data_IF_576133427409
#
_entry.id   IF_576133427409
#
_cell.length_a   1.000
_cell.length_b   1.000
_cell.length_c   1.000
_cell.angle_alpha   90.00
_cell.angle_beta   90.00
_cell.angle_gamma   90.00
#
_symmetry.space_group_name_H-M   'P 1'
#
loop_
_entity.id
_entity.type
_entity.pdbx_description
1 polymer ?
#
# COMPACT_ATOMS: atom_id res chain seq x y z
N UNK A 1 -31.41 -1.84 -29.09
CA UNK A 1 -31.76 -2.15 -28.03
C UNK A 1 -30.82 -2.25 -26.97
N UNK A 2 -30.35 -0.76 -26.95
CA UNK A 2 -29.06 -1.02 -25.93
C UNK A 2 -29.29 -0.59 -24.89
N UNK A 3 -29.52 -1.46 -24.25
CA UNK A 3 -29.83 -1.07 -22.33
C UNK A 3 -28.22 -0.58 -22.20
N UNK A 4 -28.12 0.63 -21.85
CA UNK A 4 -27.31 1.26 -21.37
C UNK A 4 -27.87 0.84 -19.50
N UNK A 5 -27.14 0.25 -19.09
CA UNK A 5 -27.32 0.05 -17.76
C UNK A 5 -26.41 0.70 -16.76
N UNK A 6 -26.94 1.86 -16.25
CA UNK A 6 -26.73 2.37 -14.78
C UNK A 6 -25.58 1.42 -14.16
N UNK A 7 -25.12 0.43 -13.75
CA UNK A 7 -24.39 -0.21 -13.22
C UNK A 7 -22.64 0.83 -12.76
N UNK A 8 -22.56 1.64 -13.30
CA UNK A 8 -21.11 2.14 -13.25
C UNK A 8 -20.99 3.31 -12.09
N UNK A 9 -21.22 2.51 -10.71
CA UNK A 9 -21.43 3.65 -9.90
C UNK A 9 -20.40 2.94 -9.08
N UNK A 10 -20.10 1.77 -8.43
CA UNK A 10 -18.75 1.55 -7.76
C UNK A 10 -17.81 0.83 -8.67
N UNK A 11 -17.06 1.29 -9.11
CA UNK A 11 -15.71 0.72 -9.36
C UNK A 11 -14.27 1.40 -8.57
N UNK A 12 -13.68 0.36 -7.84
CA UNK A 12 -12.74 1.19 -6.91
C UNK A 12 -11.66 1.59 -7.58
N UNK A 13 -10.90 2.51 -6.77
CA UNK A 13 -10.17 3.52 -7.64
C UNK A 13 -8.75 2.77 -9.05
N UNK A 14 -8.16 1.59 -8.23
CA UNK A 14 -7.51 1.00 -9.05
C UNK A 14 -8.61 0.31 -10.55
N UNK A 15 -9.48 -0.11 -10.47
CA UNK A 15 -10.37 -0.13 -11.38
C UNK A 15 -10.28 0.40 -12.48
N UNK A 16 -11.07 1.98 -12.02
CA UNK A 16 -11.10 3.48 -12.75
C UNK A 16 -9.53 3.61 -13.83
N UNK A 17 -8.28 3.40 -13.10
CA UNK A 17 -7.25 3.52 -13.93
C UNK A 17 -6.81 2.66 -14.88
N UNK A 18 -7.32 1.16 -14.46
CA UNK A 18 -7.08 0.10 -15.78
C UNK A 18 -7.65 0.50 -16.58
N UNK A 19 -9.55 0.63 -16.48
CA UNK A 19 -10.39 1.09 -17.53
C UNK A 19 -10.01 2.48 -18.15
N UNK A 20 -8.80 3.11 -17.83
CA UNK A 20 -8.38 4.59 -18.55
C UNK A 20 -6.70 4.16 -18.94
N UNK A 21 -6.20 3.40 -18.82
CA UNK A 21 -5.11 2.80 -19.46
C UNK A 21 -4.34 3.55 -18.53
N UNK A 22 -4.46 4.61 -17.52
CA UNK A 22 -3.63 5.32 -17.00
C UNK A 22 -2.87 4.39 -15.38
N UNK A 23 -2.98 2.84 -14.98
CA UNK A 23 -2.28 2.04 -13.97
C UNK A 23 -0.36 2.09 -14.44
N UNK A 24 0.06 2.57 -13.90
CA UNK A 24 1.33 1.73 -14.22
C UNK A 24 1.45 0.90 -13.39
N UNK A 25 1.89 -0.16 -13.99
CA UNK A 25 1.99 -1.50 -13.43
C UNK A 25 2.84 -1.76 -11.68
N UNK A 26 3.74 -0.24 -11.71
CA UNK A 26 4.78 -0.39 -10.79
C UNK A 26 3.49 0.16 -9.54
N UNK A 27 2.52 1.03 -9.60
CA UNK A 27 1.93 1.31 -8.84
C UNK A 27 0.35 0.29 -8.50
N UNK A 28 0.76 -0.87 -9.02
CA UNK A 28 -0.08 -2.15 -8.39
C UNK A 28 0.53 -2.87 -7.40
N UNK A 29 -0.03 -2.27 -6.04
CA UNK A 29 0.27 -3.15 -4.62
C UNK A 29 0.70 -5.06 -4.94
N UNK A 30 1.58 -5.36 -5.20
CA UNK A 30 2.14 -6.78 -5.35
C UNK A 30 2.54 -7.28 -6.78
N UNK A 31 2.20 -5.71 -7.29
CA UNK A 31 3.08 -6.70 -8.93
C UNK A 31 4.38 -6.06 -8.62
N UNK A 32 5.08 -7.91 -9.12
CA UNK A 32 6.13 -7.66 -9.28
C UNK A 32 7.36 -6.77 -10.31
N UNK A 33 7.54 -5.39 -9.60
CA UNK A 33 8.44 -4.71 -10.62
C UNK A 33 9.52 -5.49 -10.48
N UNK A 34 10.39 -5.94 -11.75
CA UNK A 34 12.17 -6.13 -11.70
C UNK A 34 12.98 -5.22 -11.03
N UNK A 35 13.31 -6.28 -9.62
CA UNK A 35 14.02 -5.49 -8.46
C UNK A 35 14.88 -4.28 -9.37
N UNK A 36 14.85 -3.72 -9.22
CA UNK A 36 16.27 -2.11 -9.34
C UNK A 36 17.49 -2.45 -8.82
N UNK A 37 17.92 -2.81 -9.41
CA UNK A 37 18.91 -4.30 -8.91
C UNK A 37 19.84 -3.88 -7.71
N UNK A 38 19.68 -2.92 -6.87
CA UNK A 38 20.24 -2.85 -5.51
C UNK A 38 19.26 -1.75 -4.91
N UNK A 39 18.34 -1.92 -4.56
CA UNK A 39 17.08 -2.02 -3.99
C UNK A 39 17.03 -2.52 -2.32
N UNK A 40 17.39 -2.54 -1.68
CA UNK A 40 17.13 -3.50 -0.59
C UNK A 40 15.49 -2.67 -0.01
N UNK A 41 14.29 -3.31 0.21
CA UNK A 41 13.13 -2.94 1.15
C UNK A 41 13.45 -2.83 2.33
N UNK A 42 13.24 -1.11 2.98
CA UNK A 42 13.52 -1.26 4.52
C UNK A 42 12.12 -2.33 5.11
N UNK A 43 12.58 -3.15 6.26
CA UNK A 43 11.94 -4.03 6.81
C UNK A 43 12.07 -3.89 8.49
N UNK A 44 11.41 -5.26 9.30
CA UNK A 44 11.31 -4.71 10.88
C UNK A 44 10.84 -3.86 11.20
N UNK A 45 9.48 -3.45 11.32
CA UNK A 45 8.74 -2.25 11.60
C UNK A 45 8.23 -2.96 12.68
N UNK A 46 7.65 -2.85 14.17
CA UNK A 46 6.73 -3.45 14.85
C UNK A 46 5.01 -2.42 14.65
N UNK A 47 3.92 -3.05 14.39
CA UNK A 47 3.13 -2.57 14.57
C UNK A 47 1.89 -3.27 15.81
N UNK A 48 1.59 -2.26 16.93
CA UNK A 48 0.47 -3.23 17.35
C UNK A 48 -0.78 -2.41 17.08
N UNK A 49 -1.77 -3.27 17.40
CA UNK A 49 -3.40 -2.45 17.53
C UNK A 49 -4.01 -3.29 18.76
N UNK A 50 -4.90 -2.20 19.37
CA UNK A 50 -5.38 -2.52 20.42
C UNK A 50 -7.33 -2.10 20.80
N UNK A 51 -7.91 -3.14 20.73
CA UNK A 51 -9.97 -2.84 20.62
C UNK A 51 -9.67 -2.28 22.51
N UNK A 52 -10.82 -1.29 22.36
CA UNK A 52 -11.10 -0.56 23.34
C UNK A 52 -12.62 -0.12 23.14
N UNK A 53 -13.40 0.17 25.03
CA UNK A 53 -14.57 0.14 24.23
C UNK A 53 -15.24 1.47 23.52
N UNK A 54 -13.98 2.52 23.07
CA UNK A 54 -14.09 3.77 22.10
C UNK A 54 -13.67 3.83 20.85
N UNK A 55 -13.45 2.60 20.54
CA UNK A 55 -12.93 2.29 19.38
C UNK A 55 -11.36 1.35 19.10
N UNK A 56 -10.58 1.74 18.12
CA UNK A 56 -8.90 1.27 18.28
C UNK A 56 -7.98 1.85 17.83
N UNK A 57 -6.55 1.93 19.18
CA UNK A 57 -5.79 2.09 18.82
C UNK A 57 -4.50 1.55 18.19
N UNK A 58 -3.83 2.06 17.27
CA UNK A 58 -2.87 1.46 16.36
C UNK A 58 -1.59 2.76 16.85
N UNK A 59 -0.57 1.87 17.11
CA UNK A 59 0.99 2.24 17.36
C UNK A 59 2.07 1.80 16.92
N UNK A 60 3.00 2.47 16.23
CA UNK A 60 3.91 1.45 15.46
C UNK A 60 5.44 2.40 15.76
N UNK A 61 6.48 1.29 15.89
CA UNK A 61 7.90 1.81 16.36
C UNK A 61 8.37 2.57 15.01
N UNK A 62 9.36 3.77 15.17
CA UNK A 62 9.65 4.07 13.96
C UNK A 62 10.95 3.69 13.33
N UNK A 63 11.33 2.36 14.25
CA UNK A 63 12.72 2.32 13.72
C UNK A 63 12.37 0.98 12.01
N UNK A 64 13.17 1.39 11.44
CA UNK A 64 13.28 0.96 9.78
C UNK A 64 14.67 0.64 9.28
N UNK A 65 14.81 -0.91 8.93
CA UNK A 65 16.14 -1.58 8.96
C UNK A 65 16.44 -1.92 7.37
N UNK A 66 17.72 -2.07 6.75
CA UNK A 66 17.50 -2.70 5.46
C UNK A 66 19.38 -3.55 5.97
N UNK A 67 18.64 -4.92 5.74
CA UNK A 67 20.25 -5.48 6.27
C UNK A 67 20.43 -5.67 7.75
N UNK A 68 21.42 -5.43 7.96
CA UNK A 68 21.99 -5.12 9.62
C UNK A 68 21.48 -3.56 9.44
N UNK A 69 21.69 -2.64 8.92
CA UNK A 69 21.51 -1.28 8.31
C UNK A 69 20.29 -0.62 9.15
N UNK A 70 20.51 0.01 10.38
CA UNK A 70 19.21 1.46 10.84
C UNK A 70 19.40 2.32 9.55
N UNK A 71 18.58 2.42 8.49
CA UNK A 71 18.40 3.29 7.84
C UNK A 71 17.49 4.98 8.29
N UNK A 72 16.32 4.37 8.78
CA UNK A 72 15.69 5.70 9.42
C UNK A 72 15.29 5.49 10.73
N UNK A 73 15.22 6.43 11.24
CA UNK A 73 14.29 6.14 12.75
C UNK A 73 13.09 7.54 13.45
N UNK A 74 12.36 8.01 12.21
CA UNK A 74 11.20 8.93 11.53
C UNK A 74 10.62 7.96 11.05
N UNK A 75 10.17 6.56 10.40
CA UNK A 75 9.44 6.21 9.58
C UNK A 75 7.65 6.60 10.07
N UNK A 76 7.36 7.74 8.96
CA UNK A 76 6.16 8.28 8.90
C UNK A 76 5.15 6.71 8.70
N UNK A 77 4.12 6.01 9.57
CA UNK A 77 3.32 4.82 9.91
C UNK A 77 1.71 5.51 10.04
#
# INVERSE_FOLDING_TARGET
>A
MTSDSLGDGVSDFPALLRKQGLLNPAAVPGASVAPAANFTPTQATTILAFKFAGGVLVAGDRRATAGNTVVYDRADK
#
